data_IF_805081963791
#
_entry.id   IF_805081963791
#
_cell.length_a   1.000
_cell.length_b   1.000
_cell.length_c   1.000
_cell.angle_alpha   90.00
_cell.angle_beta   90.00
_cell.angle_gamma   90.00
#
_symmetry.space_group_name_H-M   'P 1'
#
loop_
_entity.id
_entity.type
_entity.pdbx_description
1 polymer ?
#
# COMPACT_ATOMS: atom_id res chain seq x y z
N UNK A 1 17.66 5.64 13.96
CA UNK A 1 17.46 4.58 12.81
C UNK A 1 17.34 6.20 11.56
N UNK A 2 17.93 6.06 10.45
CA UNK A 2 18.20 7.23 9.20
C UNK A 2 17.30 6.23 7.80
N UNK A 3 16.58 5.16 8.33
CA UNK A 3 15.28 4.50 7.16
C UNK A 3 14.75 3.79 7.56
N UNK A 4 13.52 3.02 6.85
CA UNK A 4 12.52 2.06 7.38
C UNK A 4 12.08 1.29 6.33
N UNK A 5 11.98 -0.09 6.89
CA UNK A 5 11.50 -0.80 5.70
C UNK A 5 10.41 -1.69 6.12
N UNK A 6 9.21 -1.44 5.51
CA UNK A 6 8.17 -2.11 6.03
C UNK A 6 7.53 -3.39 5.00
N UNK A 7 7.59 -4.79 5.70
CA UNK A 7 7.38 -5.97 4.83
C UNK A 7 6.55 -6.90 5.65
N UNK A 8 6.15 -7.67 5.19
CA UNK A 8 5.04 -8.65 5.66
C UNK A 8 5.50 -9.60 5.97
N UNK A 9 5.18 -10.60 6.86
CA UNK A 9 5.44 -11.37 7.76
C UNK A 9 4.55 -12.83 7.17
N UNK A 10 3.56 -12.39 6.40
CA UNK A 10 2.92 -13.36 5.76
C UNK A 10 3.38 -13.73 4.08
N UNK A 11 2.74 -15.33 3.93
CA UNK A 11 3.93 -15.54 2.72
C UNK A 11 2.55 -14.96 1.73
N UNK A 12 1.64 -15.31 1.74
CA UNK A 12 0.63 -14.73 0.03
C UNK A 12 0.50 -13.57 0.45
N UNK A 13 0.58 -12.88 0.93
CA UNK A 13 -0.05 -10.83 0.74
C UNK A 13 1.39 -10.25 1.61
N UNK A 14 1.49 -9.27 1.09
CA UNK A 14 2.09 -7.78 1.65
C UNK A 14 1.11 -7.13 2.70
N UNK A 15 0.01 -7.03 2.91
CA UNK A 15 -1.49 -6.50 3.18
C UNK A 15 -3.10 -6.89 2.75
N UNK A 16 -3.86 -7.21 2.81
CA UNK A 16 -5.12 -7.34 1.99
C UNK A 16 -5.99 -5.76 2.76
N UNK A 17 -5.41 -5.13 3.46
CA UNK A 17 -6.77 -3.53 4.44
C UNK A 17 -6.93 -4.52 5.26
N UNK A 18 -8.19 -3.74 5.69
CA UNK A 18 -9.16 -3.64 6.96
C UNK A 18 -9.49 -4.76 7.03
N UNK A 19 -9.20 -5.57 8.06
CA UNK A 19 -9.95 -7.11 8.68
C UNK A 19 -12.15 -6.88 8.43
N UNK A 20 -12.20 -7.28 7.67
CA UNK A 20 -14.07 -7.20 6.68
C UNK A 20 -14.48 -7.89 8.22
N UNK A 21 -14.03 -9.33 8.82
CA UNK A 21 -14.99 -10.17 9.78
C UNK A 21 -15.13 -9.25 10.94
N UNK A 22 -13.95 -8.37 11.48
CA UNK A 22 -13.64 -6.99 12.43
C UNK A 22 -14.99 -6.33 12.36
N UNK A 23 -14.54 -5.36 11.14
CA UNK A 23 -15.71 -4.22 10.61
C UNK A 23 -17.26 -4.62 10.41
N UNK A 24 -17.09 -6.21 10.19
CA UNK A 24 -18.72 -6.59 10.15
C UNK A 24 -19.79 -6.45 11.40
N UNK A 25 -18.78 -6.45 12.73
CA UNK A 25 -18.93 -6.50 13.81
C UNK A 25 -19.36 -5.36 14.69
N UNK A 26 -18.47 -4.22 13.55
CA UNK A 26 -18.85 -2.78 14.54
C UNK A 26 -20.39 -2.56 14.19
N UNK A 27 -21.29 -1.82 15.09
CA UNK A 27 -21.50 -0.37 15.19
C UNK A 27 -21.44 1.25 14.41
N UNK A 28 -22.13 1.49 13.45
CA UNK A 28 -21.74 2.89 12.93
C UNK A 28 -20.52 3.72 14.18
N UNK A 29 -21.20 3.66 15.10
CA UNK A 29 -20.77 4.36 16.44
C UNK A 29 -19.42 4.21 16.87
N UNK A 30 -19.28 2.90 16.52
CA UNK A 30 -17.70 2.04 16.67
C UNK A 30 -16.55 2.49 15.91
N UNK A 31 -17.46 2.16 14.47
CA UNK A 31 -16.41 2.65 13.19
C UNK A 31 -15.87 4.02 13.54
N UNK A 32 -17.07 4.93 13.73
CA UNK A 32 -16.53 6.41 14.12
C UNK A 32 -15.80 6.12 15.33
N UNK A 33 -15.30 5.61 16.08
CA UNK A 33 -14.60 6.09 17.16
C UNK A 33 -13.05 5.42 16.45
N UNK A 34 -13.37 4.26 15.72
CA UNK A 34 -11.72 3.81 15.33
C UNK A 34 -11.53 4.66 14.27
N UNK A 35 -12.33 5.16 13.16
CA UNK A 35 -11.43 5.61 12.09
C UNK A 35 -10.18 6.42 12.42
N UNK A 36 -10.34 7.95 13.41
CA UNK A 36 -9.01 8.64 13.42
C UNK A 36 -7.87 7.68 14.01
N UNK A 37 -7.85 6.29 14.54
CA UNK A 37 -6.87 5.59 15.02
C UNK A 37 -6.49 4.88 13.74
N UNK A 38 -7.39 4.60 13.09
CA UNK A 38 -7.20 3.51 11.57
C UNK A 38 -6.06 4.46 11.02
N UNK A 39 -6.60 6.02 10.88
CA UNK A 39 -6.06 6.84 10.01
C UNK A 39 -5.15 7.67 10.40
N UNK A 40 -4.55 7.49 11.86
CA UNK A 40 -3.39 7.52 12.04
C UNK A 40 -1.97 6.53 11.95
N UNK A 41 -2.50 5.10 11.99
CA UNK A 41 -1.52 4.63 11.68
C UNK A 41 -1.12 4.70 10.19
N UNK A 42 -2.06 5.02 9.29
CA UNK A 42 -1.16 5.46 8.02
C UNK A 42 -0.74 6.60 7.81
N UNK A 43 -1.03 7.24 8.59
CA UNK A 43 -0.83 9.40 8.62
C UNK A 43 0.89 9.08 9.34
N UNK A 44 0.89 8.44 10.40
CA UNK A 44 2.30 7.75 10.86
C UNK A 44 3.37 7.04 10.13
N UNK A 45 2.87 6.40 9.01
CA UNK A 45 4.16 5.48 8.14
C UNK A 45 4.39 7.25 7.01
N UNK A 46 3.46 7.67 7.15
CA UNK A 46 3.35 9.14 5.75
C UNK A 46 4.21 9.87 6.06
N UNK A 47 3.97 10.16 7.50
CA UNK A 47 4.95 11.48 8.39
C UNK A 47 6.41 10.71 9.13
N UNK A 48 6.56 9.39 9.06
CA UNK A 48 7.81 9.19 9.42
C UNK A 48 9.21 10.11 8.57
N UNK A 49 10.17 10.38 9.61
CA UNK A 49 10.82 11.80 9.56
C UNK A 49 12.25 10.86 9.30
N UNK A 50 11.76 9.99 8.28
CA UNK A 50 13.21 9.10 7.63
C UNK A 50 12.44 8.77 6.76
N UNK A 51 13.25 8.06 5.60
CA UNK A 51 13.01 7.81 4.58
C UNK A 51 12.21 5.99 4.54
N UNK A 52 11.24 6.11 3.69
CA UNK A 52 10.36 4.72 4.48
C UNK A 52 10.00 3.58 2.69
N UNK A 53 10.27 2.76 2.90
CA UNK A 53 10.36 1.73 1.65
C UNK A 53 9.60 0.66 1.62
N UNK A 54 8.68 0.09 1.23
CA UNK A 54 7.76 -1.23 1.00
C UNK A 54 8.28 -2.04 0.61
N UNK A 55 8.43 -3.21 0.79
CA UNK A 55 8.53 -4.49 0.57
C UNK A 55 7.64 -4.99 0.13
N UNK A 56 7.21 -5.75 -1.25
CA UNK A 56 5.79 -6.03 -1.36
C UNK A 56 6.16 -7.28 -2.37
N UNK A 57 5.31 -8.09 -1.44
CA UNK A 57 5.01 -9.80 -2.16
C UNK A 57 3.16 -9.68 -2.25
N UNK A 58 3.08 -10.78 -3.12
CA UNK A 58 1.73 -10.73 -3.49
C UNK A 58 0.68 -9.76 -3.12
N UNK A 59 -0.53 -10.12 -2.13
CA UNK A 59 -1.39 -9.00 -2.36
C UNK A 59 -1.19 -7.84 -1.38
N UNK A 60 -1.04 -6.63 -2.41
CA UNK A 60 -1.33 -5.40 -1.59
C UNK A 60 -2.69 -4.58 -1.82
N UNK A 61 -3.67 -5.12 -0.91
CA UNK A 61 -5.31 -4.54 -1.93
C UNK A 61 -5.82 -3.77 -0.95
N UNK A 62 -6.47 -2.54 -0.91
CA UNK A 62 -7.32 -1.53 -0.38
C UNK A 62 -6.33 -1.11 1.01
N UNK A 63 -6.50 -0.86 1.89
CA UNK A 63 -5.62 -0.31 3.01
C UNK A 63 -4.12 -0.97 2.85
N UNK A 64 -3.95 -1.92 2.51
CA UNK A 64 -2.44 -2.81 2.59
C UNK A 64 -1.61 -2.21 1.04
N UNK A 65 -2.58 -1.38 0.33
CA UNK A 65 -1.78 -0.93 -0.55
C UNK A 65 -1.73 0.32 0.06
N UNK A 66 -2.58 0.73 0.64
CA UNK A 66 -2.49 2.72 1.11
C UNK A 66 -1.26 2.94 2.14
N UNK A 67 -0.94 1.61 2.73
CA UNK A 67 0.19 1.50 3.66
C UNK A 67 1.62 1.87 2.62
N UNK A 68 1.52 0.71 1.46
CA UNK A 68 2.55 0.60 0.55
C UNK A 68 2.94 2.40 0.09
N UNK A 69 1.55 3.15 -0.57
CA UNK A 69 1.33 4.10 -0.91
C UNK A 69 1.94 4.89 -0.06
N UNK A 70 1.74 5.12 1.12
CA UNK A 70 2.39 6.20 2.19
C UNK A 70 4.26 5.62 2.76
N UNK A 71 4.73 4.79 1.83
CA UNK A 71 5.87 4.67 1.65
C UNK A 71 6.48 5.50 1.25
N UNK A 72 8.06 5.84 0.95
CA UNK A 72 8.68 6.95 -0.19
C UNK A 72 8.65 5.91 -1.33
N UNK A 73 9.03 4.83 -0.94
CA UNK A 73 9.30 3.84 -2.42
C UNK A 73 9.03 2.92 -2.19
N UNK A 74 8.11 2.08 -2.91
CA UNK A 74 7.90 0.78 -3.39
C UNK A 74 8.80 -0.44 -4.20
N UNK A 75 9.47 -1.39 -3.31
CA UNK A 75 9.85 -2.44 -3.96
C UNK A 75 9.06 -3.43 -4.34
N UNK A 76 8.63 -3.89 -5.11
CA UNK A 76 8.03 -5.52 -5.69
C UNK A 76 8.68 -6.59 -5.98
N UNK A 77 8.22 -7.85 -5.48
CA UNK A 77 8.52 -8.91 -7.06
C UNK A 77 7.20 -9.44 -8.08
N UNK A 78 7.59 -10.34 -8.75
CA UNK A 78 6.64 -10.69 -9.55
C UNK A 78 5.27 -11.31 -8.74
N UNK A 79 5.18 -11.62 -7.60
CA UNK A 79 3.93 -12.20 -7.02
C UNK A 79 3.28 -10.68 -6.68
N UNK A 80 3.64 -9.62 -6.91
CA UNK A 80 2.71 -8.52 -5.95
C UNK A 80 1.27 -8.44 -7.23
N UNK A 81 0.29 -8.11 -6.27
CA UNK A 81 -0.82 -7.93 -6.76
C UNK A 81 -1.41 -6.17 -6.29
N UNK A 82 -1.03 -5.43 -6.77
CA UNK A 82 -1.74 -3.55 -6.16
C UNK A 82 -3.01 -3.45 -6.70
N UNK A 83 -3.75 -2.48 -5.75
CA UNK A 83 -5.13 -1.98 -6.38
C UNK A 83 -5.91 -1.33 -4.97
N UNK A 84 -6.86 -0.90 -5.63
CA UNK A 84 -7.85 -0.05 -4.49
C UNK A 84 -9.17 -0.44 -4.48
N UNK A 85 -9.64 -1.58 -4.02
CA UNK A 85 -11.07 -2.19 -4.24
C UNK A 85 -12.10 -1.73 -4.09
N UNK A 86 -12.35 -1.02 -2.53
CA UNK A 86 -13.07 -0.51 -1.44
C UNK A 86 -14.62 0.06 -2.30
N UNK A 87 -14.50 0.59 -3.56
CA UNK A 87 -15.63 0.89 -3.95
C UNK A 87 -16.70 -0.44 -4.46
N UNK A 88 -15.81 -1.79 -5.07
CA UNK A 88 -16.68 -2.72 -5.16
C UNK A 88 -17.77 -3.03 -3.76
N UNK A 89 -17.27 -2.72 -2.75
CA UNK A 89 -17.56 -3.03 -1.51
C UNK A 89 -18.87 -1.99 -1.40
N UNK A 90 -18.50 -0.48 -1.85
CA UNK A 90 -19.65 0.11 -1.75
C UNK A 90 -18.69 1.44 -0.84
N UNK A 91 -17.73 1.11 0.20
CA UNK A 91 -16.88 2.49 0.31
C UNK A 91 -15.43 3.12 -0.47
N UNK A 92 -15.06 3.78 0.48
CA UNK A 92 -13.86 4.58 -0.60
C UNK A 92 -12.77 4.42 0.08
N UNK A 93 -11.34 4.76 -0.79
CA UNK A 93 -10.03 4.53 -0.43
C UNK A 93 -10.06 5.58 1.35
N UNK A 94 -9.51 5.61 2.20
CA UNK A 94 -10.12 5.86 3.55
C UNK A 94 -8.71 6.39 4.09
N UNK A 95 -7.36 5.40 3.92
CA UNK A 95 -6.09 5.07 4.34
C UNK A 95 -5.50 6.88 3.66
N UNK A 96 -5.84 6.92 3.17
CA UNK A 96 -5.32 8.14 1.84
C UNK A 96 -4.94 7.61 0.28
N UNK A 97 -5.58 6.21 0.19
CA UNK A 97 -5.08 6.31 -1.88
C UNK A 97 -5.84 6.66 -2.26
N UNK A 98 -6.74 7.94 -2.09
CA UNK A 98 -7.45 8.75 -3.17
C UNK A 98 -6.74 10.23 -3.44
N UNK A 99 -5.45 10.18 -2.47
CA UNK A 99 -4.81 11.18 -2.17
C UNK A 99 -3.70 11.55 -2.62
N UNK A 100 -3.02 9.96 -2.07
CA UNK A 100 -1.45 9.04 -2.53
C UNK A 100 -1.34 9.17 -3.82
N UNK A 101 -2.08 8.06 -4.39
CA UNK A 101 -2.35 7.61 -5.90
C UNK A 101 -2.43 8.47 -6.85
N UNK A 102 -2.94 9.55 -6.97
CA UNK A 102 -2.87 10.64 -7.89
C UNK A 102 -2.03 11.16 -8.09
N UNK A 103 -1.14 11.51 -7.00
CA UNK A 103 -0.13 11.82 -6.48
C UNK A 103 1.32 11.64 -7.43
N UNK A 104 1.31 9.68 -7.55
CA UNK A 104 1.96 8.96 -8.01
C UNK A 104 1.86 8.53 -9.71
N UNK A 105 0.21 8.32 -10.21
CA UNK A 105 0.40 8.17 -11.54
C UNK A 105 -0.57 8.92 -12.11
N UNK A 106 -1.07 10.34 -11.54
CA UNK A 106 -1.82 11.37 -11.91
C UNK A 106 -3.54 11.02 -11.84
N UNK A 107 -4.44 12.24 -11.87
CA UNK A 107 -5.46 12.05 -11.19
C UNK A 107 -6.23 10.76 -12.35
N UNK A 108 -6.50 11.18 -13.94
CA UNK A 108 -7.08 10.43 -14.62
C UNK A 108 -6.65 8.89 -14.79
N UNK A 109 -5.88 8.70 -14.54
CA UNK A 109 -5.25 7.23 -13.89
C UNK A 109 -5.65 6.59 -12.65
N UNK A 110 -5.57 7.29 -11.42
CA UNK A 110 -5.80 6.95 -10.09
C UNK A 110 -7.10 6.95 -10.24
N UNK A 111 -8.26 7.64 -11.01
CA UNK A 111 -10.08 7.70 -10.91
C UNK A 111 -10.05 6.44 -11.95
N UNK A 112 -9.58 5.89 -12.92
CA UNK A 112 -9.39 4.58 -13.66
C UNK A 112 -9.35 3.33 -12.46
N UNK A 113 -7.95 3.79 -11.88
CA UNK A 113 -7.98 2.31 -11.31
C UNK A 113 -9.10 2.43 -9.87
N UNK A 114 -9.48 3.13 -9.50
CA UNK A 114 -10.21 3.25 -7.90
C UNK A 114 -11.74 2.78 -8.50
N UNK A 115 -12.47 3.33 -9.70
CA UNK A 115 -13.45 3.54 -10.34
C UNK A 115 -14.26 2.08 -10.81
N UNK A 116 -12.77 1.27 -11.58
CA UNK A 116 -12.87 -0.08 -11.79
C UNK A 116 -12.57 -1.00 -11.00
N UNK A 117 -12.02 -0.64 -9.63
CA UNK A 117 -11.89 -1.71 -8.82
C UNK A 117 -10.77 -2.65 -9.18
N UNK A 118 -9.69 -2.45 -10.29
CA UNK A 118 -9.51 -3.55 -10.71
C UNK A 118 -8.12 -3.44 -10.10
N UNK A 119 -7.57 -4.80 -10.19
CA UNK A 119 -6.31 -5.22 -9.53
C UNK A 119 -4.56 -5.15 -10.88
N UNK A 120 -4.33 -4.86 -10.42
CA UNK A 120 -2.77 -4.87 -11.38
C UNK A 120 -1.66 -5.44 -10.80
N UNK A 121 -1.05 -6.46 -11.82
CA UNK A 121 -0.16 -7.14 -11.67
C UNK A 121 1.06 -6.47 -11.81
N UNK A 122 2.50 -7.46 -11.26
CA UNK A 122 3.54 -6.58 -10.97
C UNK A 122 3.95 -5.85 -11.99
N UNK A 123 3.95 -6.16 -13.28
CA UNK A 123 4.50 -5.46 -14.90
C UNK A 123 4.09 -4.25 -14.71
N UNK A 124 2.57 -4.65 -14.67
CA UNK A 124 2.23 -3.57 -15.17
C UNK A 124 1.71 -2.32 -13.99
N UNK A 125 1.99 -2.81 -13.17
CA UNK A 125 2.04 -1.88 -11.88
C UNK A 125 3.42 -1.07 -12.01
N UNK A 126 4.54 -1.90 -12.67
CA UNK A 126 6.08 -0.66 -12.78
C UNK A 126 5.48 -0.54 -14.05
N UNK A 127 5.31 -1.00 -14.98
CA UNK A 127 4.69 0.44 -16.14
C UNK A 127 4.23 1.60 -15.96
N UNK A 128 2.79 1.12 -14.84
CA UNK A 128 1.95 2.23 -14.67
C UNK A 128 2.35 3.64 -13.81
N UNK A 129 3.39 3.08 -13.12
CA UNK A 129 4.74 3.93 -11.93
C UNK A 129 3.23 3.69 -10.59
N UNK A 130 2.66 1.93 -10.13
CA UNK A 130 1.98 1.62 -9.21
C UNK A 130 3.43 0.54 -7.89
N UNK A 131 4.30 0.84 -8.47
CA UNK A 131 5.81 -0.09 -7.93
C UNK A 131 6.85 0.75 -8.42
N UNK A 132 7.90 1.09 -7.43
CA UNK A 132 9.55 2.05 -8.06
C UNK A 132 10.16 0.94 -8.48
N UNK A 133 10.17 -0.44 -8.28
CA UNK A 133 11.15 -1.39 -8.32
C UNK A 133 10.65 -2.66 -8.44
N UNK A 134 10.93 -3.59 -9.51
CA UNK A 134 10.49 -4.55 -9.91
C UNK A 134 11.58 -5.83 -10.05
N UNK A 135 11.79 -6.37 -8.72
CA UNK A 135 13.18 -7.46 -8.88
C UNK A 135 12.30 -8.65 -8.96
N UNK A 136 13.46 -9.80 -9.17
CA UNK A 136 13.04 -10.94 -8.62
C UNK A 136 12.25 -11.54 -7.90
N UNK A 137 11.71 -12.75 -8.10
CA UNK A 137 10.81 -13.99 -6.90
C UNK A 137 11.58 -13.61 -5.57
N UNK A 138 10.94 -13.29 -5.21
CA UNK A 138 11.35 -13.16 -3.19
C UNK A 138 12.37 -12.54 -2.85
N UNK A 139 12.48 -11.46 -3.92
CA UNK A 139 13.74 -10.38 -3.95
C UNK A 139 13.67 -9.20 -3.31
N UNK A 140 12.47 -8.89 -3.38
CA UNK A 140 11.68 -7.42 -2.46
C UNK A 140 12.05 -7.00 -1.66
N UNK A 141 12.34 -7.97 -0.65
CA UNK A 141 12.47 -7.57 0.53
C UNK A 141 14.00 -7.24 1.02
N UNK A 142 15.42 -7.90 0.12
CA UNK A 142 16.58 -8.55 0.33
C UNK A 142 17.25 -6.60 -0.65
N UNK A 143 16.54 -6.27 -1.45
CA UNK A 143 16.71 -5.03 -2.49
C UNK A 143 15.83 -3.90 -1.41
N UNK A 144 14.66 -3.95 -0.67
CA UNK A 144 14.30 -3.20 -0.06
C UNK A 144 15.09 -2.31 1.17
N UNK A 145 15.48 -3.66 1.53
CA UNK A 145 17.06 -3.51 2.46
C UNK A 145 18.29 -2.93 2.17
N UNK A 146 18.53 -3.24 1.04
CA UNK A 146 19.70 -2.79 0.57
C UNK A 146 19.57 -1.06 0.14
N UNK A 147 18.63 -0.76 -0.75
CA UNK A 147 18.13 0.69 -0.79
C UNK A 147 17.95 1.29 0.09
N UNK A 148 17.19 1.04 1.22
CA UNK A 148 17.23 1.59 2.51
C UNK A 148 18.69 2.04 2.90
N UNK A 149 19.70 0.87 3.37
CA UNK A 149 20.90 1.05 3.62
C UNK A 149 21.99 1.77 2.56
N UNK A 150 21.38 2.30 1.43
CA UNK A 150 22.16 2.84 0.19
C UNK A 150 21.07 4.44 0.49
N UNK A 151 19.94 4.75 0.83
CA UNK A 151 19.70 6.09 1.33
C UNK A 151 20.30 6.38 2.69
N UNK A 152 20.49 4.92 3.43
CA UNK A 152 21.18 5.63 4.87
C UNK A 152 22.06 6.46 4.93
N UNK A 153 23.04 5.80 3.81
CA UNK A 153 24.40 6.16 3.58
C UNK A 153 24.75 7.54 4.46
#
# INVERSE_FOLDING_TARGET
VRAVVLTSSAERAFCVGADLKERNSFTDAELMRQRPVTRAAYTAVLDLPVPAVAAVHGFALGGGYEIALACDLIVADPSAVVGLPEVSVGVIPGGGGTQLLPRRVGAARAAELVFTARRVEAREAKELGLVDVLVADGEDRTEALALGARIAA
#
